data_IF_548139802629
#
_entry.id   IF_548139802629
#
_cell.length_a   1.000
_cell.length_b   1.000
_cell.length_c   1.000
_cell.angle_alpha   90.00
_cell.angle_beta   90.00
_cell.angle_gamma   90.00
#
_symmetry.space_group_name_H-M   'P 1'
#
loop_
_entity.id
_entity.type
_entity.pdbx_description
1 polymer ?
#
# COMPACT_ATOMS: atom_id res chain seq x y z
N UNK A 1 34.09 -5.57 -92.27
CA UNK A 1 34.57 -6.17 -90.69
C UNK A 1 34.59 -5.17 -89.59
N UNK A 2 34.05 -5.48 -88.46
CA UNK A 2 34.17 -4.36 -87.23
C UNK A 2 33.34 -3.48 -87.42
N UNK A 3 32.04 -3.13 -86.63
CA UNK A 3 31.61 -2.81 -85.32
C UNK A 3 32.23 -1.55 -84.88
N UNK A 4 31.80 -1.16 -83.43
CA UNK A 4 30.74 -0.60 -83.03
C UNK A 4 29.84 0.93 -82.75
N UNK A 5 28.88 0.78 -81.69
CA UNK A 5 28.46 1.30 -80.40
C UNK A 5 28.84 2.59 -80.17
N UNK A 6 27.68 3.37 -80.67
CA UNK A 6 27.48 4.81 -79.52
C UNK A 6 26.62 4.68 -78.01
N UNK A 7 27.18 4.45 -77.06
CA UNK A 7 26.76 4.70 -75.85
C UNK A 7 26.46 5.90 -75.33
N UNK A 8 25.25 6.19 -74.76
CA UNK A 8 24.30 7.17 -74.79
C UNK A 8 24.44 6.75 -73.04
N UNK A 9 25.38 8.90 -72.79
CA UNK A 9 25.53 8.87 -71.24
C UNK A 9 24.58 9.76 -70.81
N UNK A 10 23.54 9.29 -70.05
CA UNK A 10 22.48 9.87 -69.30
C UNK A 10 22.62 10.25 -67.84
N UNK A 11 23.41 11.59 -67.48
CA UNK A 11 23.71 11.51 -65.86
C UNK A 11 22.53 11.62 -65.35
N UNK A 12 22.32 11.26 -64.51
CA UNK A 12 20.99 11.59 -63.93
C UNK A 12 21.41 12.09 -62.60
N UNK A 13 21.06 13.47 -62.15
CA UNK A 13 21.24 13.96 -61.12
C UNK A 13 20.35 14.03 -60.18
N UNK A 14 21.12 13.20 -59.21
CA UNK A 14 20.51 12.73 -57.84
C UNK A 14 20.21 13.69 -57.13
N UNK A 15 19.45 14.86 -56.31
CA UNK A 15 19.36 16.01 -55.49
C UNK A 15 19.18 15.13 -53.90
N UNK A 16 19.72 15.15 -53.18
CA UNK A 16 19.49 15.00 -51.71
C UNK A 16 19.10 15.75 -51.06
N UNK A 17 17.82 15.94 -50.73
CA UNK A 17 17.76 17.27 -49.85
C UNK A 17 17.26 16.02 -48.30
N UNK A 18 18.34 16.99 -47.73
CA UNK A 18 19.04 16.20 -46.57
C UNK A 18 17.62 17.21 -45.11
N UNK A 19 16.67 16.26 -44.89
CA UNK A 19 15.87 16.83 -43.66
C UNK A 19 16.55 16.73 -42.51
N UNK A 20 17.14 18.19 -42.22
CA UNK A 20 17.67 18.44 -40.93
C UNK A 20 16.32 18.59 -40.09
N UNK A 21 15.50 17.33 -39.49
CA UNK A 21 14.62 17.10 -38.36
C UNK A 21 15.42 17.53 -37.39
N UNK A 22 15.07 18.74 -37.13
CA UNK A 22 15.18 19.41 -35.44
C UNK A 22 14.83 18.54 -34.55
N UNK A 23 15.50 17.66 -33.90
CA UNK A 23 15.28 16.86 -32.72
C UNK A 23 14.79 17.76 -31.60
N UNK A 24 13.42 17.98 -31.58
CA UNK A 24 12.94 18.62 -30.39
C UNK A 24 13.11 17.88 -29.60
N UNK A 25 13.96 17.91 -28.19
CA UNK A 25 14.07 17.94 -26.97
C UNK A 25 13.40 18.73 -26.13
N UNK A 26 11.85 17.74 -26.10
CA UNK A 26 10.90 18.44 -25.15
C UNK A 26 11.37 18.65 -23.66
N UNK A 27 11.14 19.42 -22.63
CA UNK A 27 12.02 19.85 -21.58
C UNK A 27 11.12 19.01 -20.61
N UNK A 28 11.96 17.73 -19.91
CA UNK A 28 11.18 16.73 -18.72
C UNK A 28 10.63 17.46 -18.24
N UNK A 29 9.10 17.44 -18.49
CA UNK A 29 8.09 17.24 -17.56
C UNK A 29 8.51 17.19 -15.99
N UNK A 30 8.32 17.32 -15.19
CA UNK A 30 8.52 17.21 -13.74
C UNK A 30 7.83 16.16 -13.70
N UNK A 31 8.41 14.75 -13.34
CA UNK A 31 6.87 13.45 -13.02
C UNK A 31 7.20 13.40 -11.77
N UNK A 32 6.04 13.95 -11.17
CA UNK A 32 5.59 14.34 -10.01
C UNK A 32 4.94 12.57 -9.93
N UNK A 33 5.08 12.04 -9.14
CA UNK A 33 4.17 10.84 -8.47
C UNK A 33 2.44 10.97 -8.50
N UNK A 34 1.70 10.16 -8.50
CA UNK A 34 0.19 10.23 -8.59
C UNK A 34 0.02 10.43 -6.84
N UNK A 35 -0.65 11.27 -6.85
CA UNK A 35 -0.92 11.64 -5.30
C UNK A 35 -2.26 11.87 -4.92
N UNK A 36 -3.04 10.82 -4.20
CA UNK A 36 -4.00 10.96 -3.26
C UNK A 36 -3.78 11.40 -2.08
N UNK A 37 -5.04 12.65 -1.77
CA UNK A 37 -5.10 13.13 -0.80
C UNK A 37 -6.26 12.91 -0.05
N UNK A 38 -6.42 12.55 1.60
CA UNK A 38 -7.29 11.68 1.98
C UNK A 38 -8.01 13.24 2.24
N UNK A 39 -9.37 13.32 2.36
CA UNK A 39 -10.10 14.11 3.03
C UNK A 39 -11.14 13.91 3.56
N UNK A 40 -11.54 12.48 4.43
CA UNK A 40 -12.23 12.21 5.10
C UNK A 40 -11.50 11.24 5.50
N UNK A 41 -11.84 11.36 7.49
CA UNK A 41 -11.64 10.12 8.37
C UNK A 41 -12.68 9.18 8.43
N UNK A 42 -13.96 8.83 7.40
CA UNK A 42 -14.87 8.05 7.69
C UNK A 42 -14.25 6.54 7.07
N UNK A 43 -14.65 5.92 7.22
CA UNK A 43 -14.43 4.52 6.79
C UNK A 43 -15.81 3.85 5.63
N UNK A 44 -15.98 4.78 5.04
CA UNK A 44 -16.82 3.93 3.93
C UNK A 44 -15.81 3.70 2.32
N UNK A 45 -17.03 2.51 1.70
CA UNK A 45 -16.65 2.67 0.39
C UNK A 45 -17.90 3.02 -0.56
N UNK A 46 -18.12 4.42 -0.83
CA UNK A 46 -19.38 4.73 -1.51
C UNK A 46 -19.13 6.29 -2.34
N UNK A 47 -19.37 6.44 -3.77
CA UNK A 47 -18.84 7.39 -4.45
C UNK A 47 -20.28 8.80 -3.85
N UNK A 48 -19.61 9.55 -3.13
CA UNK A 48 -20.05 10.30 -2.44
C UNK A 48 -19.31 11.43 -2.63
N UNK A 49 -18.57 11.69 -3.25
CA UNK A 49 -17.77 13.20 -3.30
C UNK A 49 -15.97 13.14 -2.58
N UNK A 50 -15.97 12.23 -0.87
CA UNK A 50 -15.13 12.42 -0.31
C UNK A 50 -14.01 11.12 -0.85
N UNK A 51 -12.71 11.64 -0.52
CA UNK A 51 -12.03 10.91 -0.35
C UNK A 51 -11.26 9.84 0.93
N UNK A 52 -12.22 9.06 1.33
CA UNK A 52 -11.72 8.25 3.06
C UNK A 52 -10.05 7.54 2.74
N UNK A 53 -9.34 7.28 3.73
CA UNK A 53 -8.35 6.17 3.44
C UNK A 53 -7.94 5.05 2.96
N UNK A 54 -9.73 4.38 2.94
CA UNK A 54 -10.16 2.82 2.05
C UNK A 54 -10.44 3.28 0.94
N UNK A 55 -11.00 4.39 0.42
CA UNK A 55 -10.96 4.64 -1.07
C UNK A 55 -9.70 5.10 -1.87
N UNK A 56 -8.84 5.78 -1.16
CA UNK A 56 -7.54 6.04 -1.74
C UNK A 56 -6.59 4.62 -1.89
N UNK A 57 -6.58 4.00 -1.08
CA UNK A 57 -5.89 2.86 -1.22
C UNK A 57 -6.38 1.70 -2.40
N UNK A 58 -7.82 1.60 -2.85
CA UNK A 58 -9.23 1.17 -3.59
C UNK A 58 -7.99 1.59 -4.83
N UNK A 59 -8.01 3.20 -4.55
CA UNK A 59 -8.06 3.96 -6.10
C UNK A 59 -6.14 3.85 -6.86
N UNK A 60 -5.38 3.47 -5.61
CA UNK A 60 -3.85 3.03 -5.62
C UNK A 60 -3.85 1.35 -6.49
N UNK A 61 -4.37 0.47 -5.47
CA UNK A 61 -4.56 -0.85 -6.03
C UNK A 61 -4.99 -1.07 -7.31
N UNK A 62 -6.26 -0.43 -7.69
CA UNK A 62 -6.49 -0.28 -9.67
C UNK A 62 -6.27 0.95 -10.02
N UNK A 63 -5.20 1.38 -9.70
CA UNK A 63 -4.77 2.18 -10.42
C UNK A 63 -5.41 3.08 -11.20
N UNK A 64 -6.78 3.85 -10.90
CA UNK A 64 -7.76 4.13 -11.67
C UNK A 64 -8.21 5.30 -10.12
N UNK A 65 -9.04 6.33 -10.79
CA UNK A 65 -9.48 7.69 -10.09
C UNK A 65 -10.95 6.81 -9.78
N UNK A 66 -11.25 6.93 -8.27
CA UNK A 66 -12.75 6.24 -7.96
C UNK A 66 -13.22 6.98 -6.44
N UNK A 67 -14.42 6.43 -6.18
CA UNK A 67 -15.02 7.05 -4.97
C UNK A 67 -15.22 8.35 -4.60
N UNK A 68 -14.94 9.30 -5.08
CA UNK A 68 -14.61 10.52 -4.07
C UNK A 68 -12.97 10.67 -4.44
N UNK A 69 -12.11 9.66 -4.77
CA UNK A 69 -10.79 10.17 -5.13
C UNK A 69 -10.13 10.51 -6.22
N UNK A 70 -9.39 11.17 -6.19
CA UNK A 70 -8.82 12.14 -7.72
C UNK A 70 -7.41 12.22 -7.46
N UNK A 71 -6.73 11.81 -8.89
CA UNK A 71 -4.97 11.63 -8.30
C UNK A 71 -4.93 13.31 -9.11
N UNK A 72 -3.91 13.60 -8.25
CA UNK A 72 -2.88 14.60 -8.78
C UNK A 72 -1.65 14.36 -8.98
N UNK A 73 -1.08 15.07 -9.89
CA UNK A 73 0.35 14.37 -10.36
C UNK A 73 0.29 13.99 -11.69
N UNK A 74 1.25 12.36 -12.06
CA UNK A 74 1.76 11.64 -13.51
C UNK A 74 0.56 10.69 -13.02
N UNK A 75 0.13 9.57 -13.81
CA UNK A 75 -0.54 8.28 -13.75
C UNK A 75 -0.16 7.55 -12.90
N UNK A 76 -1.06 7.08 -12.84
CA UNK A 76 -0.35 5.72 -11.22
C UNK A 76 0.42 4.99 -11.78
N UNK A 77 1.35 4.65 -10.91
CA UNK A 77 2.97 3.89 -11.02
C UNK A 77 3.47 3.40 -9.79
N UNK A 78 4.78 3.54 -9.52
CA UNK A 78 5.89 2.78 -8.90
C UNK A 78 5.94 3.75 -7.84
N UNK A 79 5.69 4.80 -7.77
CA UNK A 79 6.20 5.81 -6.46
C UNK A 79 4.98 7.12 -6.15
N UNK A 80 3.89 6.44 -6.28
CA UNK A 80 2.63 7.10 -6.06
C UNK A 80 2.64 7.08 -4.62
N UNK A 81 1.63 8.13 -4.27
CA UNK A 81 1.41 8.77 -2.53
C UNK A 81 -0.02 8.95 -2.06
N UNK A 82 -0.24 8.35 -1.12
CA UNK A 82 -1.54 8.77 -0.26
C UNK A 82 -1.06 9.50 0.42
N UNK A 83 -1.45 10.56 0.72
CA UNK A 83 -1.33 12.07 1.50
C UNK A 83 -2.77 11.75 2.61
N UNK A 84 -2.35 11.26 3.87
CA UNK A 84 -2.88 11.16 5.21
C UNK A 84 -3.08 12.02 6.13
N UNK A 85 -3.76 13.24 6.24
CA UNK A 85 -3.49 14.18 7.19
C UNK A 85 -3.86 13.83 8.31
N UNK A 86 -3.55 14.75 9.68
CA UNK A 86 -3.38 14.71 10.90
C UNK A 86 -5.50 14.28 11.20
N UNK A 87 -5.16 12.89 11.80
CA UNK A 87 -7.28 12.60 11.75
C UNK A 87 -6.88 11.40 12.54
N UNK A 88 -7.85 10.71 13.31
CA UNK A 88 -8.20 9.49 13.59
C UNK A 88 -9.51 8.51 12.91
N UNK A 89 -8.91 7.91 11.91
CA UNK A 89 -9.09 6.74 10.78
C UNK A 89 -9.48 5.39 11.43
N UNK A 90 -11.00 5.83 11.77
CA UNK A 90 -11.45 4.25 12.68
C UNK A 90 -11.91 3.18 11.74
N UNK A 91 -11.51 1.86 11.63
CA UNK A 91 -11.86 1.26 10.56
C UNK A 91 -13.58 0.82 11.19
N UNK A 92 -14.56 0.60 10.54
CA UNK A 92 -16.06 0.31 11.09
C UNK A 92 -16.79 -1.15 10.37
N UNK A 93 -16.20 -1.44 9.06
CA UNK A 93 -16.24 -2.40 8.15
C UNK A 93 -16.31 -3.57 9.46
N UNK A 94 -16.88 -4.60 9.24
CA UNK A 94 -17.26 -5.97 10.03
C UNK A 94 -16.75 -6.78 8.83
N UNK A 95 -16.23 -7.90 9.52
CA UNK A 95 -16.06 -9.07 8.70
C UNK A 95 -16.94 -9.73 7.68
N UNK A 96 -17.32 -9.37 7.39
CA UNK A 96 -18.78 -9.97 6.41
C UNK A 96 -18.03 -9.94 5.24
N UNK A 97 -17.60 -8.47 4.89
CA UNK A 97 -17.28 -8.52 3.45
C UNK A 97 -15.76 -8.84 2.79
N UNK A 98 -15.99 -10.11 2.24
CA UNK A 98 -14.40 -10.75 1.97
C UNK A 98 -13.70 -9.67 1.49
N UNK A 99 -12.41 -9.03 1.67
CA UNK A 99 -11.54 -7.81 1.04
C UNK A 99 -11.93 -6.81 1.48
N UNK A 100 -12.67 -6.19 2.69
CA UNK A 100 -13.21 -5.31 2.74
C UNK A 100 -13.13 -4.94 4.25
N UNK A 101 -12.56 -5.71 5.72
CA UNK A 101 -12.42 -5.75 6.48
C UNK A 101 -11.23 -5.09 7.43
N UNK A 102 -10.22 -5.12 6.65
CA UNK A 102 -8.96 -4.49 7.11
C UNK A 102 -8.73 -3.26 5.73
N UNK A 103 -7.27 -2.59 6.07
CA UNK A 103 -7.02 -2.19 4.63
C UNK A 103 -5.83 -2.55 3.80
N UNK A 104 -6.57 -3.32 2.76
CA UNK A 104 -5.55 -3.80 1.52
C UNK A 104 -4.77 -2.87 0.93
N UNK A 105 -3.25 -3.30 0.94
CA UNK A 105 -2.48 -2.56 0.16
C UNK A 105 -1.79 -3.54 -1.10
N UNK A 106 -2.08 -3.22 -2.09
CA UNK A 106 -1.96 -4.42 -3.28
C UNK A 106 -0.84 -3.68 -4.55
N UNK A 107 -0.79 -2.70 -4.17
CA UNK A 107 0.13 -1.72 -5.12
C UNK A 107 1.44 -1.08 -4.68
N UNK A 108 2.45 -0.88 -5.46
CA UNK A 108 3.47 -0.09 -5.02
C UNK A 108 2.79 1.50 -4.36
N UNK A 109 3.09 1.48 -3.15
CA UNK A 109 2.38 3.19 -2.57
C UNK A 109 3.00 3.55 -1.52
N UNK A 110 3.64 4.81 -1.37
CA UNK A 110 3.66 5.56 -0.29
C UNK A 110 2.41 5.87 0.67
N UNK A 111 2.10 5.40 1.54
CA UNK A 111 1.37 5.85 2.47
C UNK A 111 2.10 7.14 3.89
N UNK A 112 1.32 8.36 3.72
CA UNK A 112 2.24 9.37 4.79
C UNK A 112 0.71 9.93 5.54
N UNK A 113 1.74 9.40 6.78
CA UNK A 113 0.69 10.79 7.55
C UNK A 113 1.37 12.24 8.02
N UNK A 114 0.69 12.82 8.77
CA UNK A 114 1.18 14.12 9.06
C UNK A 114 2.14 14.10 10.48
N UNK A 115 2.09 12.32 11.31
CA UNK A 115 3.12 12.42 12.21
C UNK A 115 2.25 11.27 13.14
N UNK A 116 3.16 10.28 13.54
CA UNK A 116 2.98 9.27 14.91
C UNK A 116 2.07 9.82 15.40
N UNK A 117 2.01 10.83 16.30
CA UNK A 117 1.01 11.62 17.49
C UNK A 117 -0.61 12.24 17.14
N UNK A 118 0.04 12.40 15.47
CA UNK A 118 -1.72 13.13 14.66
C UNK A 118 -2.27 12.43 14.23
N UNK A 119 -1.79 11.64 13.07
CA UNK A 119 -2.37 10.03 12.34
C UNK A 119 -2.38 9.07 12.76
N UNK A 120 -3.79 8.58 13.17
CA UNK A 120 -3.85 7.16 13.96
C UNK A 120 -4.90 6.58 12.81
N UNK A 121 -4.21 5.59 12.26
CA UNK A 121 -4.96 4.79 11.78
C UNK A 121 -5.42 3.44 12.63
N UNK A 122 -6.23 2.90 12.73
CA UNK A 122 -7.12 1.76 14.02
C UNK A 122 -8.19 0.90 13.35
N UNK A 123 -8.45 -0.22 14.23
CA UNK A 123 -9.37 -0.99 13.25
C UNK A 123 -10.26 -1.13 14.42
N UNK A 124 -10.14 -0.74 16.00
CA UNK A 124 -11.03 -0.21 16.66
C UNK A 124 -11.13 1.08 17.39
N UNK A 125 -11.83 1.88 17.60
CA UNK A 125 -12.26 3.14 19.21
C UNK A 125 -11.79 2.39 19.96
N UNK A 126 -12.26 1.39 20.53
CA UNK A 126 -11.86 1.06 21.70
C UNK A 126 -10.65 0.25 22.01
N UNK A 127 -9.66 -0.28 22.91
CA UNK A 127 -8.99 -1.13 23.50
C UNK A 127 -9.09 -2.70 23.03
N UNK A 128 -8.23 -3.25 22.64
CA UNK A 128 -8.91 -4.62 22.07
C UNK A 128 -9.04 -5.39 23.04
N UNK A 129 -8.64 -5.27 24.19
CA UNK A 129 -9.20 -6.25 25.80
C UNK A 129 -11.01 -5.35 25.81
N UNK A 130 -11.55 -4.41 25.00
CA UNK A 130 -13.24 -3.79 25.55
C UNK A 130 -13.69 -5.01 24.87
N UNK A 131 -14.70 -5.97 25.50
CA UNK A 131 -15.62 -6.53 24.82
C UNK A 131 -16.34 -6.24 23.37
N UNK A 132 -16.31 -5.18 23.54
CA UNK A 132 -17.18 -4.19 22.10
C UNK A 132 -16.57 -4.07 20.87
N UNK A 133 -14.96 -3.77 21.19
CA UNK A 133 -14.12 -4.16 20.15
C UNK A 133 -14.18 -5.28 19.08
N UNK A 134 -14.35 -5.08 18.26
CA UNK A 134 -14.49 -5.99 16.77
C UNK A 134 -13.80 -6.33 16.11
N UNK A 135 -13.73 -7.73 15.70
CA UNK A 135 -12.45 -8.35 14.99
C UNK A 135 -12.35 -7.89 13.50
N UNK A 136 -11.00 -6.78 13.36
CA UNK A 136 -10.33 -6.30 12.12
C UNK A 136 -9.02 -6.03 12.08
N UNK A 137 -8.21 -6.53 11.14
CA UNK A 137 -6.68 -5.94 10.97
C UNK A 137 -6.56 -4.49 10.90
N UNK A 138 -5.51 -4.21 11.08
CA UNK A 138 -5.60 -2.28 10.33
C UNK A 138 -5.18 -2.52 8.84
N UNK A 139 -3.70 -3.27 8.76
CA UNK A 139 -3.42 -3.29 7.33
C UNK A 139 -3.14 -4.85 6.90
N UNK A 140 -3.33 -4.89 5.51
CA UNK A 140 -2.73 -6.15 5.43
C UNK A 140 -1.99 -5.40 4.10
N UNK A 141 -0.98 -6.55 3.47
CA UNK A 141 0.34 -6.62 2.46
C UNK A 141 -0.06 -7.45 1.67
N UNK A 142 -0.35 -7.54 0.63
CA UNK A 142 -0.18 -8.95 0.04
C UNK A 142 -0.76 -8.03 -1.67
N UNK A 143 -0.07 -9.79 -2.46
CA UNK A 143 -0.07 -8.96 -3.91
C UNK A 143 -1.83 -9.14 -4.23
N UNK A 144 -2.77 -9.91 -3.81
CA UNK A 144 -3.91 -9.67 -3.84
C UNK A 144 -4.44 -11.49 -5.15
N UNK A 145 -2.77 -12.32 -5.31
CA UNK A 145 -2.56 -13.21 -5.97
C UNK A 145 -2.17 -12.61 -7.48
N UNK A 146 -1.70 -11.66 -7.88
CA UNK A 146 -0.84 -10.89 -9.24
C UNK A 146 0.25 -11.15 -9.65
N UNK A 147 0.99 -11.51 -8.11
CA UNK A 147 2.15 -11.91 -8.19
C UNK A 147 3.65 -10.68 -8.77
N UNK A 148 3.16 -9.24 -8.53
CA UNK A 148 3.45 -7.90 -8.30
C UNK A 148 4.69 -7.54 -7.76
N UNK A 149 5.08 -8.73 -6.63
CA UNK A 149 5.75 -8.03 -5.06
C UNK A 149 5.78 -6.80 -4.89
N UNK A 150 4.46 -6.02 -4.72
CA UNK A 150 4.33 -4.72 -4.20
C UNK A 150 5.26 -4.06 -3.18
N UNK A 151 6.04 -2.93 -3.12
CA UNK A 151 6.85 -1.80 -2.47
C UNK A 151 6.02 -1.13 -1.70
N UNK A 152 5.56 -1.35 -0.21
CA UNK A 152 4.98 -0.66 0.18
C UNK A 152 5.53 0.29 1.33
N UNK A 153 5.56 1.14 1.82
CA UNK A 153 5.87 2.23 2.54
C UNK A 153 5.12 2.74 2.85
N UNK A 154 4.71 2.86 4.85
CA UNK A 154 4.21 3.11 5.38
C UNK A 154 4.76 3.96 6.48
N UNK A 155 4.37 5.77 6.45
CA UNK A 155 5.10 6.67 7.46
C UNK A 155 4.24 7.39 8.03
N UNK A 156 4.80 7.98 9.53
CA UNK A 156 4.37 9.17 9.91
C UNK A 156 3.47 8.99 10.49
N UNK A 157 2.81 7.94 11.12
CA UNK A 157 1.53 7.42 11.71
C UNK A 157 1.50 6.28 12.92
N UNK A 158 0.83 6.57 13.61
CA UNK A 158 0.50 5.28 14.53
C UNK A 158 -0.87 4.22 13.89
N UNK A 159 -0.39 2.97 14.11
CA UNK A 159 -1.51 1.96 13.92
C UNK A 159 -1.62 1.22 15.43
N UNK A 160 -2.97 0.85 15.11
CA UNK A 160 -3.18 0.23 16.57
C UNK A 160 -4.71 -0.12 16.84
N UNK A 161 -4.79 -0.80 17.60
CA UNK A 161 -6.48 -1.36 18.41
C UNK A 161 -6.66 -2.75 17.19
N UNK A 162 -5.89 -2.70 16.26
CA UNK A 162 -6.18 -4.21 15.43
C UNK A 162 -6.66 -5.30 16.68
N UNK A 163 -7.61 -6.82 16.16
CA UNK A 163 -8.07 -7.14 17.03
C UNK A 163 -8.28 -8.51 15.89
N UNK A 164 -7.92 -9.96 16.44
CA UNK A 164 -8.27 -10.48 15.76
C UNK A 164 -8.47 -11.58 16.56
N UNK A 165 -9.61 -12.66 16.35
CA UNK A 165 -9.60 -14.05 16.89
C UNK A 165 -9.13 -15.25 16.07
N UNK A 166 -8.54 -15.88 17.02
CA UNK A 166 -7.86 -17.36 15.99
C UNK A 166 -9.14 -18.25 15.60
N UNK A 167 -10.73 -18.16 16.39
CA UNK A 167 -11.75 -18.34 15.61
C UNK A 167 -12.39 -18.01 14.48
N UNK A 168 -11.56 -18.07 13.01
CA UNK A 168 -12.71 -18.11 12.15
C UNK A 168 -12.63 -19.48 11.86
N UNK A 169 -13.70 -19.51 11.19
CA UNK A 169 -13.81 -21.31 10.57
C UNK A 169 -12.96 -21.44 9.32
N UNK A 170 -12.33 -22.69 9.51
CA UNK A 170 -11.46 -22.81 8.88
C UNK A 170 -11.42 -23.01 7.90
N UNK A 171 -12.44 -23.19 6.63
CA UNK A 171 -12.09 -22.76 5.35
C UNK A 171 -11.55 -22.22 4.83
N UNK A 172 -11.11 -20.97 5.28
CA UNK A 172 -9.93 -20.11 4.26
C UNK A 172 -8.86 -20.49 4.69
N UNK A 173 -8.46 -21.62 5.57
CA UNK A 173 -7.06 -21.92 5.97
C UNK A 173 -6.40 -20.92 7.30
N UNK A 174 -5.12 -21.88 7.79
CA UNK A 174 -4.82 -20.93 9.03
C UNK A 174 -3.80 -19.55 9.10
N UNK A 175 -3.32 -18.92 7.93
CA UNK A 175 -2.57 -17.46 7.49
C UNK A 175 -3.56 -16.67 7.55
N UNK A 176 -4.83 -16.61 7.42
CA UNK A 176 -5.82 -15.18 7.96
C UNK A 176 -5.52 -15.18 9.83
N UNK A 177 -4.94 -15.81 10.14
CA UNK A 177 -4.75 -15.92 12.37
C UNK A 177 -3.84 -14.56 12.73
N UNK A 178 -2.84 -14.12 12.40
CA UNK A 178 -2.12 -13.18 12.42
C UNK A 178 -1.81 -11.93 11.81
N UNK A 179 -1.15 -11.35 12.75
CA UNK A 179 -0.62 -9.64 12.49
C UNK A 179 -2.32 -8.87 12.62
N UNK A 180 -2.43 -8.87 13.62
CA UNK A 180 -3.80 -7.88 13.98
C UNK A 180 -3.72 -6.35 13.78
N UNK A 181 -2.34 -6.10 13.97
CA UNK A 181 -2.04 -4.70 13.49
C UNK A 181 -1.59 -4.54 11.71
N UNK A 182 -0.64 -5.38 11.80
CA UNK A 182 0.05 -5.22 10.38
C UNK A 182 0.06 -6.63 10.00
N UNK A 183 -0.46 -7.02 8.74
CA UNK A 183 0.16 -8.54 8.14
C UNK A 183 0.78 -8.07 6.53
N UNK A 184 2.01 -8.78 6.11
CA UNK A 184 3.10 -8.24 5.42
C UNK A 184 3.21 -9.86 5.07
N UNK A 185 3.00 -9.82 3.62
CA UNK A 185 3.23 -10.93 3.06
C UNK A 185 4.40 -10.35 1.36
N UNK A 186 4.58 -9.53 1.60
CA UNK A 186 5.25 -8.69 0.28
C UNK A 186 6.31 -7.57 0.93
N UNK A 187 6.58 -6.41 0.24
CA UNK A 187 8.18 -5.90 0.99
C UNK A 187 6.71 -4.68 1.59
N UNK A 188 7.63 -4.55 2.72
CA UNK A 188 6.85 -2.97 3.49
C UNK A 188 8.07 -2.92 4.55
N UNK A 189 8.14 -1.49 4.04
CA UNK A 189 8.94 -0.31 5.14
C UNK A 189 8.03 0.37 6.32
N UNK A 190 8.58 -0.01 7.09
CA UNK A 190 7.89 0.97 8.33
C UNK A 190 8.77 2.07 8.66
N UNK A 191 8.61 3.21 8.46
CA UNK A 191 9.01 4.47 8.71
C UNK A 191 8.82 5.43 9.89
N UNK A 192 9.20 5.73 10.93
CA UNK A 192 8.28 6.48 11.71
C UNK A 192 7.01 6.66 12.67
N UNK A 193 6.96 5.01 12.28
CA UNK A 193 5.66 4.39 12.73
C UNK A 193 5.59 4.00 13.94
N UNK A 194 4.44 4.09 14.84
CA UNK A 194 4.00 2.99 16.14
C UNK A 194 3.06 2.12 15.43
N UNK A 195 3.59 1.20 16.11
CA UNK A 195 2.90 -0.21 15.95
C UNK A 195 2.12 -0.61 17.16
N UNK A 196 0.81 -0.07 17.82
CA UNK A 196 0.73 -0.06 19.29
C UNK A 196 -0.68 -0.96 19.50
N UNK A 197 -0.74 -1.50 20.81
CA UNK A 197 -1.90 -2.34 21.67
C UNK A 197 -2.90 -2.72 20.34
N UNK A 198 -1.95 -3.43 19.54
CA UNK A 198 -3.02 -5.18 18.49
C UNK A 198 -2.69 -5.97 18.89
N UNK A 199 -4.11 -7.05 19.33
CA UNK A 199 -4.20 -8.11 19.87
C UNK A 199 -4.62 -9.74 19.02
N UNK A 200 -3.91 -10.47 19.65
CA UNK A 200 -4.95 -12.20 19.04
C UNK A 200 -5.58 -12.44 20.40
N UNK A 201 -7.25 -12.41 19.99
CA UNK A 201 -7.46 -13.41 20.98
C UNK A 201 -7.10 -14.67 20.73
N UNK A 202 -6.98 -16.02 20.71
CA UNK A 202 -6.81 -17.26 20.02
C UNK A 202 -6.15 -18.37 21.54
N UNK A 203 -7.28 -19.35 21.53
CA UNK A 203 -6.68 -20.63 22.23
C UNK A 203 -5.25 -21.37 21.49
N UNK A 204 -5.61 -21.10 20.26
CA UNK A 204 -4.37 -21.71 19.50
C UNK A 204 -2.85 -21.46 19.50
N UNK A 205 -2.07 -21.66 19.86
CA UNK A 205 -0.54 -21.46 20.35
C UNK A 205 -0.13 -21.27 19.24
N UNK A 206 -0.29 -21.49 17.73
CA UNK A 206 0.22 -21.30 16.59
C UNK A 206 -0.12 -19.59 16.28
N UNK A 207 -1.25 -18.75 17.07
CA UNK A 207 -1.30 -17.24 16.94
C UNK A 207 -0.59 -16.63 17.20
N UNK A 208 -0.10 -15.87 15.99
CA UNK A 208 1.20 -14.56 15.91
C UNK A 208 1.47 -13.78 15.27
N UNK A 209 1.71 -12.80 16.00
CA UNK A 209 1.97 -11.30 15.38
C UNK A 209 0.50 -10.88 16.08
N UNK A 210 0.45 -9.87 16.93
CA UNK A 210 -0.40 -9.32 17.57
C UNK A 210 -0.27 -8.02 17.17
N UNK A 211 1.18 -7.72 16.91
CA UNK A 211 1.72 -6.40 16.14
C UNK A 211 1.65 -6.32 14.69
N UNK A 212 2.40 -7.31 14.37
CA UNK A 212 2.99 -7.10 13.20
C UNK A 212 3.15 -8.83 12.80
N UNK A 213 2.85 -9.13 12.17
CA UNK A 213 3.21 -10.45 11.15
C UNK A 213 3.42 -10.47 9.86
N UNK A 214 4.83 -10.89 9.55
CA UNK A 214 5.79 -10.51 8.05
C UNK A 214 6.33 -11.95 7.71
N UNK A 215 5.62 -12.28 6.83
CA UNK A 215 6.42 -13.22 5.82
C UNK A 215 6.70 -12.99 4.50
N UNK A 216 6.91 -11.68 3.95
CA UNK A 216 7.93 -11.23 3.09
C UNK A 216 8.67 -10.58 3.57
N UNK A 217 9.39 -9.29 3.29
CA UNK A 217 10.54 -8.63 3.51
C UNK A 217 10.01 -7.10 4.24
N UNK A 218 10.56 -7.19 5.47
CA UNK A 218 10.29 -5.58 6.02
C UNK A 218 11.18 -5.35 6.48
N UNK A 219 11.60 -3.65 6.71
CA UNK A 219 12.43 -3.28 7.19
C UNK A 219 11.73 -1.81 7.87
N UNK A 220 12.32 -1.77 8.77
CA UNK A 220 11.59 -1.08 10.08
C UNK A 220 12.94 0.25 10.80
N UNK A 221 12.33 1.22 10.44
CA UNK A 221 13.19 2.56 10.71
C UNK A 221 12.53 3.77 11.30
N UNK A 222 13.16 4.60 12.74
CA UNK A 222 12.78 5.27 13.51
C UNK A 222 11.16 4.81 14.42
N UNK A 223 10.98 3.57 14.10
CA UNK A 223 9.58 3.19 14.59
C UNK A 223 9.24 2.21 15.56
N UNK A 224 8.03 2.46 16.36
CA UNK A 224 8.38 1.55 17.90
C UNK A 224 7.27 0.78 17.60
N UNK A 225 7.12 -0.53 18.03
CA UNK A 225 6.80 -1.36 18.32
C UNK A 225 6.08 -1.66 19.96
N UNK A 226 4.89 -1.92 20.30
CA UNK A 226 4.61 -1.78 21.53
C UNK A 226 3.52 -2.28 22.05
N UNK A 227 3.33 -2.82 23.13
CA UNK A 227 2.33 -3.32 23.36
C UNK A 227 1.24 -4.15 23.02
N UNK A 228 1.70 -5.17 21.93
CA UNK A 228 1.26 -5.60 21.30
C UNK A 228 1.15 -7.60 21.73
N UNK A 229 0.00 -7.77 21.85
CA UNK A 229 -0.45 -9.45 22.42
C UNK A 229 -0.31 -10.27 21.28
N UNK A 230 0.03 -11.47 21.53
CA UNK A 230 -0.34 -12.42 20.44
C UNK A 230 -1.26 -13.65 21.46
N UNK A 231 -1.50 -14.62 21.21
CA UNK A 231 -1.89 -15.68 21.89
C UNK A 231 -1.46 -16.10 22.80
N UNK A 232 -2.17 -16.80 24.21
CA UNK A 232 -1.71 -17.94 24.73
C UNK A 232 -0.38 -18.20 24.74
N UNK A 233 1.34 -18.09 24.75
CA UNK A 233 1.97 -18.23 23.90
C UNK A 233 3.36 -17.09 24.28
N UNK A 234 3.35 -16.11 24.37
CA UNK A 234 4.42 -15.33 24.65
C UNK A 234 4.53 -13.55 24.09
N UNK A 235 5.48 -12.93 25.01
CA UNK A 235 5.63 -11.69 24.52
C UNK A 235 6.34 -11.13 23.09
N UNK A 236 5.85 -10.78 22.26
CA UNK A 236 6.15 -10.50 21.00
C UNK A 236 7.29 -11.39 20.23
N UNK A 237 6.88 -12.04 19.04
CA UNK A 237 8.09 -12.46 17.90
C UNK A 237 7.66 -11.19 16.93
N UNK A 238 8.45 -9.98 17.14
CA UNK A 238 9.57 -9.83 16.34
C UNK A 238 11.13 -9.68 16.77
N UNK A 239 11.59 -10.51 16.31
CA UNK A 239 13.17 -10.19 16.26
C UNK A 239 13.55 -9.05 16.03
N UNK A 240 13.80 -8.00 17.10
CA UNK A 240 14.28 -6.81 17.00
C UNK A 240 15.11 -6.37 16.03
N UNK A 241 15.14 -5.63 15.59
CA UNK A 241 16.31 -4.62 15.58
C UNK A 241 15.52 -2.99 15.64
N UNK A 242 15.90 -3.46 17.09
CA UNK A 242 15.70 -1.46 17.50
C UNK A 242 16.88 -0.82 16.60
N UNK A 243 16.67 -0.25 15.76
CA UNK A 243 18.10 0.70 15.02
C UNK A 243 17.32 1.95 15.58
N UNK A 244 18.28 2.82 15.96
CA UNK A 244 18.29 4.39 16.53
C UNK A 244 18.39 5.01 15.17
#
# INVERSE_FOLDING_TARGET
MRSSGLTRLLLVAMTATLLLGGLWLAPPEPVSAATITVNSTADVNSNDGQCTLREAIRSMNDAADALGCVNTGAAYGVDDLIHVPAGVYTLTRAETDPGLRDLDVRANVVISGAGAATTIVQANAVTPTDPSATFSRVFEVSDGSNYTDPLVVIRDMTVRHGKLTGYCDCSEGPEDRDGAGVRNNESLALLNVIVASNWITSTDEDAQGGGIWNNGVMTVTDSIVEHNEAGRGGPVSLMSTTSR
#
